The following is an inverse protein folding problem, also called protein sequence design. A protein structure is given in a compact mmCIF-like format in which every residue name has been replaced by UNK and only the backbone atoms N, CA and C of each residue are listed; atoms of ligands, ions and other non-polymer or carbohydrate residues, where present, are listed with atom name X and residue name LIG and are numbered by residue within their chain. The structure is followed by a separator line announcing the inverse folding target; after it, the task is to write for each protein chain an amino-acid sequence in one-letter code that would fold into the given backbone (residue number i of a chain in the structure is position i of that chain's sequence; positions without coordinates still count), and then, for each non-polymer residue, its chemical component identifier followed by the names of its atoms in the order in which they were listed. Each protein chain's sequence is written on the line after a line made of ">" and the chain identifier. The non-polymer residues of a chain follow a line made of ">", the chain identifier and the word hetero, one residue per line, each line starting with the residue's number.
data_IF_055488810873
#
_entry.id   IF_055488810873
#
_cell.length_a   1.000
_cell.length_b   1.000
_cell.length_c   1.000
_cell.angle_alpha   90.00
_cell.angle_beta   90.00
_cell.angle_gamma   90.00
#
_symmetry.space_group_name_H-M   'P 1'
#
loop_
_entity.id
_entity.type
_entity.pdbx_description
1 polymer ?
#
# COMPACT_ATOMS: atom_id res chain seq x y z
N UNK A 1 -1.57 11.35 11.81
CA UNK A 1 -2.10 9.89 11.18
C UNK A 1 -0.99 9.25 10.49
N UNK A 2 -1.07 8.10 9.77
CA UNK A 2 0.06 7.41 9.34
C UNK A 2 0.57 8.05 8.68
N UNK A 3 2.34 8.22 7.88
CA UNK A 3 2.65 8.53 7.02
C UNK A 3 2.03 8.16 5.64
N UNK A 4 2.27 8.86 4.91
CA UNK A 4 1.66 8.43 3.14
C UNK A 4 3.26 9.62 2.40
N UNK A 5 3.18 9.03 1.37
CA UNK A 5 3.89 9.91 0.34
C UNK A 5 3.61 10.96 0.36
N UNK A 6 4.52 12.29 -0.14
CA UNK A 6 3.67 13.49 -0.53
C UNK A 6 2.96 13.29 -1.61
N UNK A 7 2.26 13.68 -2.15
CA UNK A 7 1.49 13.58 -3.22
C UNK A 7 0.52 15.23 -3.18
N UNK A 8 0.11 15.42 -4.85
CA UNK A 8 -1.00 16.62 -5.01
C UNK A 8 -1.94 16.09 -6.35
N UNK A 9 -3.47 16.35 -6.05
CA UNK A 9 -3.87 16.01 -7.55
C UNK A 9 -4.28 17.77 -7.79
N UNK A 10 -3.61 17.06 -9.04
CA UNK A 10 -3.23 18.35 -10.23
C UNK A 10 -4.15 18.42 -11.94
N UNK A 11 -4.88 19.52 -11.93
CA UNK A 11 -5.35 20.05 -13.27
C UNK A 11 -4.54 20.30 -14.54
N UNK A 12 -3.86 21.25 -14.04
CA UNK A 12 -2.52 21.22 -14.84
C UNK A 12 -1.53 20.79 -14.96
N UNK A 13 -0.26 21.32 -15.72
CA UNK A 13 0.59 20.87 -16.49
C UNK A 13 1.71 21.59 -15.20
N UNK A 14 1.57 22.76 -15.24
CA UNK A 14 1.86 24.02 -14.40
C UNK A 14 2.18 23.38 -13.11
N UNK A 15 0.70 22.96 -12.53
CA UNK A 15 0.63 22.62 -10.89
C UNK A 15 1.80 21.64 -10.78
N UNK A 16 1.99 20.39 -11.45
CA UNK A 16 2.75 18.61 -11.72
C UNK A 16 3.81 19.42 -11.56
N UNK A 17 4.56 20.38 -12.47
CA UNK A 17 5.72 20.79 -12.39
C UNK A 17 5.82 21.54 -11.44
N UNK A 18 4.73 22.63 -10.53
CA UNK A 18 5.45 23.45 -9.12
C UNK A 18 5.50 22.35 -7.71
N UNK A 19 4.47 21.19 -7.56
CA UNK A 19 4.54 20.42 -6.56
C UNK A 19 5.91 19.96 -6.73
N UNK A 20 6.43 18.73 -8.10
CA UNK A 20 7.27 18.20 -8.07
C UNK A 20 8.57 18.85 -7.78
N UNK A 21 8.96 20.53 -7.94
CA UNK A 21 10.20 21.25 -7.62
C UNK A 21 9.72 21.24 -6.12
N UNK A 22 8.60 21.21 -5.41
CA UNK A 22 8.51 21.35 -3.76
C UNK A 22 9.32 20.34 -3.03
N UNK A 23 8.98 19.23 -3.80
CA UNK A 23 9.65 17.56 -3.06
C UNK A 23 10.35 16.72 -3.83
N UNK A 24 10.74 17.29 -4.93
CA UNK A 24 12.00 16.71 -5.83
C UNK A 24 11.53 15.23 -6.34
N UNK A 25 12.50 15.39 -7.16
CA UNK A 25 12.52 14.00 -8.03
C UNK A 25 13.07 12.68 -7.58
N UNK A 26 12.72 11.42 -7.83
CA UNK A 26 11.94 10.91 -8.80
C UNK A 26 10.74 10.97 -8.25
N UNK A 27 9.32 11.70 -8.99
CA UNK A 27 8.06 11.27 -9.24
C UNK A 27 7.02 10.06 -9.77
N UNK A 28 6.09 10.04 -9.28
CA UNK A 28 4.82 9.18 -9.77
C UNK A 28 3.78 9.77 -10.40
N UNK A 29 3.40 9.44 -11.79
CA UNK A 29 2.00 10.54 -12.15
C UNK A 29 1.13 9.30 -12.20
N UNK A 30 -0.27 9.47 -11.50
CA UNK A 30 -0.88 8.21 -11.88
C UNK A 30 -2.67 9.23 -12.40
N UNK A 31 -2.46 8.90 -13.58
CA UNK A 31 -3.89 9.82 -14.03
C UNK A 31 -4.86 9.16 -13.34
N UNK A 32 -5.88 9.94 -13.16
CA UNK A 32 -7.47 9.55 -12.29
C UNK A 32 -8.21 8.27 -13.18
N UNK A 33 -9.03 7.50 -12.84
CA UNK A 33 -10.37 6.93 -13.20
C UNK A 33 -9.53 6.54 -14.48
N UNK A 34 -8.00 5.71 -14.75
CA UNK A 34 -7.01 5.33 -15.81
C UNK A 34 -7.53 3.88 -15.55
N UNK A 35 -7.71 2.71 -16.21
CA UNK A 35 -7.21 1.10 -15.97
C UNK A 35 -6.09 1.16 -16.36
N UNK A 36 -5.49 -0.08 -15.50
CA UNK A 36 -4.06 -0.72 -15.46
C UNK A 36 -2.78 0.36 -15.32
N UNK A 37 -3.10 1.86 -14.70
CA UNK A 37 -1.81 2.51 -15.09
C UNK A 37 -1.43 3.26 -16.37
N UNK A 38 -2.57 3.43 -17.26
CA UNK A 38 -2.24 3.67 -18.59
C UNK A 38 -2.21 5.30 -18.18
N UNK A 39 -1.15 5.84 -19.06
CA UNK A 39 -1.04 7.30 -19.07
C UNK A 39 0.06 7.85 -18.00
N UNK A 40 -0.04 6.80 -17.28
CA UNK A 40 1.11 7.40 -15.82
C UNK A 40 2.49 7.05 -15.96
N UNK A 41 3.05 7.22 -15.25
CA UNK A 41 4.99 6.56 -15.12
C UNK A 41 5.45 7.26 -13.80
N UNK A 42 6.82 7.09 -14.12
CA UNK A 42 7.74 7.16 -13.07
C UNK A 42 8.54 8.65 -14.03
N UNK A 43 8.66 9.74 -13.18
CA UNK A 43 9.65 10.96 -13.67
C UNK A 43 10.68 10.90 -12.90
N UNK A 44 12.09 11.10 -13.73
CA UNK A 44 13.49 11.30 -12.58
C UNK A 44 13.87 12.71 -13.16
N UNK A 45 12.97 13.74 -14.06
CA UNK A 45 13.27 14.92 -14.15
C UNK A 45 11.91 15.77 -14.76
N UNK A 46 11.96 16.98 -14.77
CA UNK A 46 11.24 18.08 -15.33
C UNK A 46 10.33 17.49 -16.89
N UNK A 47 11.36 17.33 -17.40
CA UNK A 47 10.99 17.27 -18.83
C UNK A 47 9.87 16.21 -18.87
N UNK A 48 10.30 14.69 -18.49
CA UNK A 48 9.66 13.46 -18.75
C UNK A 48 8.12 14.01 -17.90
N UNK A 49 8.48 14.68 -16.68
CA UNK A 49 7.50 15.12 -15.99
C UNK A 49 6.33 15.81 -17.25
N UNK A 50 6.69 16.93 -17.61
CA UNK A 50 5.69 17.44 -18.35
C UNK A 50 5.25 16.70 -18.88
N UNK A 51 5.62 15.66 -20.20
CA UNK A 51 5.71 14.49 -21.30
C UNK A 51 4.39 13.89 -20.52
N UNK A 52 4.71 13.16 -19.50
CA UNK A 52 4.08 12.09 -18.91
C UNK A 52 2.75 12.79 -18.61
N UNK A 53 2.67 14.06 -17.61
CA UNK A 53 2.17 14.93 -17.17
C UNK A 53 0.58 14.98 -18.02
N UNK A 54 1.05 15.62 -19.06
CA UNK A 54 0.54 16.35 -20.18
C UNK A 54 -0.51 15.33 -20.98
N UNK A 55 -0.04 13.69 -21.20
CA UNK A 55 -0.40 12.61 -21.77
C UNK A 55 -1.56 11.94 -20.59
N UNK A 56 -1.15 12.17 -19.82
CA UNK A 56 -1.80 11.40 -18.38
C UNK A 56 -3.20 12.68 -18.47
N UNK A 57 -3.16 13.82 -18.11
CA UNK A 57 -4.08 14.74 -18.41
C UNK A 57 -5.40 14.39 -19.31
N UNK A 58 -4.64 14.20 -20.49
CA UNK A 58 -5.76 13.44 -22.22
C UNK A 58 -6.12 12.75 -21.78
N UNK A 59 -5.78 11.57 -20.91
CA UNK A 59 -6.14 10.35 -20.69
C UNK A 59 -7.27 9.99 -19.60
N UNK A 60 -7.14 10.81 -18.37
CA UNK A 60 -8.34 11.14 -17.53
C UNK A 60 -9.27 11.41 -17.78
N UNK A 61 -10.70 10.66 -17.81
CA UNK A 61 -11.98 11.22 -17.77
C UNK A 61 -12.12 12.28 -17.28
N UNK A 62 -11.79 13.43 -15.95
CA UNK A 62 -11.95 14.36 -15.03
C UNK A 62 -10.38 15.22 -15.54
N UNK A 63 -10.02 15.30 -16.52
CA UNK A 63 -8.54 16.23 -16.68
C UNK A 63 -7.74 16.21 -15.40
N UNK A 64 -7.34 14.60 -14.10
CA UNK A 64 -6.92 14.90 -13.08
C UNK A 64 -5.72 13.82 -13.13
N UNK A 65 -4.66 14.19 -12.76
CA UNK A 65 -3.58 13.34 -12.35
C UNK A 65 -3.16 13.35 -10.85
N UNK A 66 -2.71 12.05 -10.22
CA UNK A 66 -2.08 12.63 -8.55
C UNK A 66 -1.01 11.80 -9.13
N UNK A 67 -0.10 13.34 -8.75
CA UNK A 67 1.57 13.56 -8.33
C UNK A 67 1.94 12.77 -7.40
N UNK A 68 3.08 12.05 -7.18
CA UNK A 68 3.75 11.67 -5.76
C UNK A 68 4.90 11.23 -5.77
N UNK A 69 5.63 11.74 -4.68
CA UNK A 69 6.88 11.50 -4.27
C UNK A 69 7.35 9.62 -4.73
N UNK A 70 7.95 9.64 -5.20
CA UNK A 70 8.33 8.20 -6.04
C UNK A 70 9.33 7.57 -4.61
N UNK A 71 8.41 5.94 -3.83
CA UNK A 71 9.34 5.57 -2.75
C UNK A 71 9.66 4.20 -3.65
N UNK A 72 10.46 4.41 -4.92
CA UNK A 72 11.31 3.24 -5.77
C UNK A 72 12.67 2.77 -5.10
N UNK A 73 12.63 1.50 -4.16
CA UNK A 73 13.77 1.12 -3.67
C UNK A 73 13.47 1.04 -2.39
N UNK A 74 12.29 1.23 -1.83
CA UNK A 74 11.71 0.72 -0.55
C UNK A 74 11.45 -0.16 -0.40
N UNK A 75 11.96 -1.51 0.79
CA UNK A 75 10.60 -2.69 1.19
C UNK A 75 9.67 -2.45 1.25
N UNK A 76 9.05 -3.32 0.51
CA UNK A 76 7.72 -3.89 0.74
C UNK A 76 7.89 -4.81 1.87
N UNK A 77 6.84 -3.96 3.00
CA UNK A 77 6.37 -5.28 3.89
C UNK A 77 4.58 -5.20 4.05
N UNK A 78 4.54 -6.50 4.41
CA UNK A 78 2.99 -6.83 4.52
C UNK A 78 2.96 -7.37 5.64
N UNK A 79 1.87 -6.58 6.41
CA UNK A 79 1.12 -7.44 7.63
C UNK A 79 -0.68 -7.83 7.13
N UNK A 80 -0.91 -9.36 8.08
CA UNK A 80 -2.13 -9.64 7.68
C UNK A 80 -2.55 -9.47 9.09
N UNK A 81 -3.61 -8.75 9.17
CA UNK A 81 -4.36 -8.23 10.54
C UNK A 81 -5.23 -8.56 10.47
N UNK A 82 -5.66 -8.88 12.01
CA UNK A 82 -7.41 -9.25 12.49
C UNK A 82 -8.21 -8.16 13.47
N UNK A 83 -9.23 -8.11 13.19
CA UNK A 83 -10.09 -7.54 14.36
C UNK A 83 -11.46 -7.59 14.66
N UNK A 84 -12.25 -8.25 15.80
CA UNK A 84 -13.14 -8.14 15.73
C UNK A 84 -14.28 -6.84 16.45
N UNK A 85 -15.55 -6.84 16.72
CA UNK A 85 -16.19 -5.95 16.96
C UNK A 85 -15.77 -5.48 18.49
N UNK A 86 -15.31 -6.21 19.79
CA UNK A 86 -14.82 -6.12 20.86
C UNK A 86 -13.39 -5.41 20.67
N UNK A 87 -12.83 -5.11 19.51
CA UNK A 87 -11.87 -4.13 19.16
C UNK A 87 -10.32 -5.04 19.67
N UNK A 88 -10.79 -6.69 19.65
CA UNK A 88 -9.73 -7.24 19.96
C UNK A 88 -9.20 -7.49 18.55
N UNK A 89 -7.21 -7.14 18.89
CA UNK A 89 -6.71 -6.79 17.29
C UNK A 89 -5.29 -7.95 17.16
N UNK A 90 -4.86 -8.54 16.38
CA UNK A 90 -3.84 -9.39 16.46
C UNK A 90 -3.13 -9.02 14.67
N UNK A 91 -1.42 -9.15 14.60
CA UNK A 91 -1.24 -9.65 13.91
C UNK A 91 -1.04 -11.54 13.54
N UNK A 92 -1.73 -11.44 12.57
CA UNK A 92 -1.09 -12.89 12.62
C UNK A 92 -0.08 -13.16 11.89
N UNK A 93 0.92 -12.80 10.67
CA UNK A 93 1.48 -13.28 9.83
C UNK A 93 2.47 -11.09 9.48
N UNK A 94 3.60 -11.38 9.45
CA UNK A 94 4.21 -10.30 8.48
C UNK A 94 4.74 -10.77 7.63
N UNK A 95 5.04 -10.01 6.20
CA UNK A 95 5.63 -10.76 5.07
C UNK A 95 6.53 -9.48 4.56
N UNK A 96 7.85 -9.97 3.64
CA UNK A 96 8.32 -9.08 2.61
C UNK A 96 8.44 -9.51 1.49
N UNK A 97 7.90 -8.63 0.55
CA UNK A 97 8.67 -8.76 -0.85
C UNK A 97 9.85 -8.67 -1.12
N UNK A 98 10.31 -9.74 -2.12
CA UNK A 98 11.51 -9.33 -2.19
C UNK A 98 12.21 -8.71 -2.85
N UNK A 99 11.54 -8.35 -4.31
CA UNK A 99 11.62 -6.94 -4.94
C UNK A 99 11.02 -5.82 -4.40
N UNK A 100 11.81 -4.49 -4.40
CA UNK A 100 11.22 -3.06 -4.14
C UNK A 100 10.29 -2.80 -4.56
N UNK A 101 9.49 -1.85 -3.32
CA UNK A 101 8.11 -1.21 -3.91
C UNK A 101 8.01 -0.90 -5.29
N UNK A 102 7.38 -1.31 -6.29
CA UNK A 102 6.90 -0.53 -7.86
C UNK A 102 6.63 -2.12 -8.47
N UNK A 103 7.10 -3.01 -8.11
CA UNK A 103 6.44 -3.89 -8.50
C UNK A 103 5.72 -4.96 -7.61
N UNK A 104 4.49 -5.03 -8.91
CA UNK A 104 3.44 -5.85 -8.30
C UNK A 104 3.46 -7.11 -7.22
N UNK A 105 2.75 -7.02 -6.04
CA UNK A 105 2.95 -8.17 -4.98
C UNK A 105 2.44 -9.41 -5.76
N UNK A 106 1.89 -9.81 -6.57
CA UNK A 106 1.32 -10.87 -7.61
C UNK A 106 2.43 -11.65 -8.73
N UNK A 107 3.61 -10.80 -8.93
CA UNK A 107 4.70 -11.12 -9.65
C UNK A 107 6.06 -11.26 -8.72
N UNK A 108 6.15 -10.79 -7.54
CA UNK A 108 7.20 -10.84 -6.71
C UNK A 108 7.04 -12.16 -5.62
N UNK A 109 8.10 -12.71 -5.39
CA UNK A 109 8.69 -13.54 -4.43
C UNK A 109 8.45 -12.73 -2.56
N UNK A 110 7.42 -14.00 -1.98
CA UNK A 110 7.49 -13.03 -0.90
C UNK A 110 7.85 -14.44 0.17
N UNK A 111 8.37 -13.44 1.23
CA UNK A 111 8.94 -14.34 2.33
C UNK A 111 8.16 -13.68 3.82
N UNK A 112 7.32 -15.33 4.14
CA UNK A 112 7.11 -15.09 5.37
C UNK A 112 7.32 -15.92 7.08
N UNK A 113 7.72 -15.60 7.70
CA UNK A 113 8.20 -14.20 8.43
C UNK A 113 9.08 -13.50 7.62
N UNK A 114 9.20 -11.80 7.84
CA UNK A 114 9.86 -11.23 6.96
C UNK A 114 11.40 -11.56 7.59
N UNK A 115 12.36 -11.19 6.49
CA UNK A 115 13.74 -11.70 6.61
C UNK A 115 15.21 -10.36 6.85
N UNK A 116 14.78 -9.68 6.20
CA UNK A 116 15.27 -8.48 7.01
C UNK A 116 15.06 -7.17 7.49
N UNK A 117 13.76 -7.18 7.84
CA UNK A 117 13.94 -5.98 9.15
C UNK A 117 13.87 -6.21 10.93
N UNK A 118 14.63 -5.35 11.05
CA UNK A 118 14.88 -5.58 12.39
C UNK A 118 13.97 -5.62 13.46
N UNK A 119 13.61 -6.43 15.05
CA UNK A 119 12.86 -5.96 15.62
C UNK A 119 12.21 -4.99 16.01
N UNK A 120 13.35 -3.75 16.24
CA UNK A 120 12.60 -2.30 16.29
C UNK A 120 11.61 -2.09 15.00
N UNK A 121 11.81 -2.27 13.87
CA UNK A 121 11.22 -2.02 12.21
C UNK A 121 9.75 -3.02 12.56
N UNK A 122 9.81 -4.02 13.01
CA UNK A 122 9.13 -4.95 12.73
C UNK A 122 7.77 -4.13 13.89
N UNK A 123 8.35 -4.16 15.13
CA UNK A 123 7.42 -3.40 16.27
C UNK A 123 6.45 -1.96 15.44
N UNK A 124 7.62 -1.63 15.27
CA UNK A 124 7.04 0.53 14.49
C UNK A 124 5.59 -0.36 13.59
N UNK A 125 6.30 -1.26 12.49
CA UNK A 125 5.22 -1.30 11.50
C UNK A 125 4.00 -2.27 12.03
N UNK A 126 3.93 -3.12 13.06
CA UNK A 126 2.95 -3.61 13.85
C UNK A 126 2.38 -3.21 14.12
N UNK A 127 2.63 -1.83 15.28
CA UNK A 127 1.64 -1.07 16.17
C UNK A 127 1.23 0.34 14.77
N UNK A 128 1.86 0.54 13.81
CA UNK A 128 1.01 1.32 12.85
C UNK A 128 0.09 0.42 12.06
N UNK A 129 0.04 -0.74 11.38
CA UNK A 129 -1.05 -1.27 11.22
C UNK A 129 -2.10 -1.36 11.95
N UNK A 130 -2.24 -2.21 13.13
CA UNK A 130 -3.00 -1.90 14.40
C UNK A 130 -3.78 -0.72 14.63
N UNK A 131 -2.84 0.31 14.81
CA UNK A 131 -3.63 1.55 14.51
C UNK A 131 -4.35 1.98 13.08
N UNK A 132 -3.63 1.82 12.32
CA UNK A 132 -4.75 1.41 11.15
C UNK A 132 -5.99 0.85 11.19
N UNK A 133 -5.98 -0.66 11.27
CA UNK A 133 -7.10 -1.45 11.18
C UNK A 133 -8.06 -0.71 12.25
N UNK A 134 -7.87 -0.51 13.46
CA UNK A 134 -8.58 0.47 14.30
C UNK A 134 -9.43 1.77 13.79
N UNK A 135 -8.98 2.71 13.36
CA UNK A 135 -9.17 4.27 12.84
C UNK A 135 -10.02 3.93 12.17
N UNK A 136 -9.69 2.72 10.97
CA UNK A 136 -10.64 2.30 10.00
C UNK A 136 -12.27 1.87 10.49
N UNK A 137 -11.90 1.27 11.54
CA UNK A 137 -13.14 0.17 12.33
C UNK A 137 -13.23 -0.87 11.53
N UNK A 138 -12.51 -1.40 10.86
CA UNK A 138 -12.42 -2.54 10.06
C UNK A 138 -12.72 -3.99 10.73
N UNK A 139 -13.59 -5.02 10.56
CA UNK A 139 -13.93 -6.24 11.43
C UNK A 139 -14.00 -7.36 10.44
N UNK A 140 -12.94 -7.97 11.36
CA UNK A 140 -12.58 -9.14 10.33
C UNK A 140 -10.88 -9.46 9.71
N UNK A 141 -10.54 -9.78 8.81
CA UNK A 141 -9.00 -9.69 7.99
C UNK A 141 -8.55 -8.31 7.04
N UNK A 142 -7.03 -7.95 7.32
CA UNK A 142 -7.24 -6.90 6.57
C UNK A 142 -5.40 -7.04 6.63
N UNK A 143 -5.35 -6.68 5.00
CA UNK A 143 -3.99 -6.70 4.62
C UNK A 143 -3.33 -5.19 4.48
N UNK A 144 -2.43 -4.66 5.36
CA UNK A 144 -1.62 -3.47 5.49
C UNK A 144 -0.23 -3.89 4.80
N UNK A 145 0.06 -3.10 3.21
CA UNK A 145 0.87 -2.55 3.03
C UNK A 145 2.14 -1.36 3.54
N UNK A 146 2.97 -1.78 3.41
CA UNK A 146 3.71 -0.60 3.98
C UNK A 146 5.35 -0.14 3.24
N UNK A 147 6.37 0.53 3.27
CA UNK A 147 6.91 1.00 2.25
C UNK A 147 8.23 1.74 3.40
N UNK A 148 9.34 0.66 3.30
CA UNK A 148 10.07 0.84 4.48
C UNK A 148 11.57 1.32 4.28
N UNK A 149 11.82 2.28 4.01
CA UNK A 149 13.48 2.79 3.65
C UNK A 149 14.41 1.90 4.26
N UNK A 150 14.95 1.73 3.18
CA UNK A 150 16.63 0.42 3.68
C UNK A 150 17.56 1.04 4.47
N UNK A 151 17.63 2.31 4.56
CA UNK A 151 18.80 3.07 5.47
C UNK A 151 18.00 4.20 6.62
N UNK A 152 16.77 3.95 6.57
CA UNK A 152 16.64 4.77 8.00
C UNK A 152 14.98 4.27 8.23
N UNK A 153 14.91 5.01 9.99
CA UNK A 153 13.10 4.05 9.87
C UNK A 153 11.66 4.96 9.82
N UNK A 154 11.96 5.46 8.12
CA UNK A 154 11.06 6.09 7.59
C UNK A 154 10.29 5.12 7.01
N UNK A 155 8.79 4.92 6.94
CA UNK A 155 8.14 4.33 6.67
C UNK A 155 6.70 4.69 5.82
N UNK A 156 6.14 4.30 4.96
CA UNK A 156 4.70 5.09 4.55
C UNK A 156 3.86 4.26 4.17
N UNK A 157 2.52 4.14 4.38
CA UNK A 157 1.58 3.29 3.82
C UNK A 157 1.30 3.20 2.59
N UNK A 158 0.87 2.21 2.31
CA UNK A 158 1.12 2.37 0.16
C UNK A 158 -0.76 1.98 0.37
N UNK A 159 -1.05 0.74 0.69
CA UNK A 159 -2.19 0.04 0.54
C UNK A 159 -2.93 -0.23 1.65
N UNK A 160 -4.21 -0.13 1.86
CA UNK A 160 -5.14 -0.80 2.84
C UNK A 160 -6.12 -1.48 2.54
N UNK A 161 -6.24 -3.42 2.42
CA UNK A 161 -6.89 -4.15 2.04
C UNK A 161 -8.19 -4.64 3.27
N UNK A 162 -9.09 -4.34 3.34
CA UNK A 162 -9.83 -4.50 4.13
C UNK A 162 -10.60 -5.54 4.01
N UNK A 163 -9.98 -6.73 3.43
CA UNK A 163 -10.21 -8.17 3.07
C UNK A 163 -9.84 -9.10 2.86
N UNK A 164 -10.05 -10.12 2.88
CA UNK A 164 -8.94 -11.59 2.65
C UNK A 164 -8.45 -11.70 1.37
N UNK A 165 -7.62 -12.22 1.16
CA UNK A 165 -6.38 -11.65 -0.33
C UNK A 165 -5.77 -13.43 -0.26
N UNK A 166 -4.83 -13.35 -1.03
CA UNK A 166 -3.73 -14.09 -1.31
C UNK A 166 -2.79 -14.37 -0.03
N UNK A 167 -2.34 -12.80 0.36
CA UNK A 167 -1.46 -12.98 1.62
C UNK A 167 -2.27 -13.45 2.60
N UNK A 168 -3.41 -13.37 2.75
CA UNK A 168 -4.02 -14.38 3.76
C UNK A 168 -3.77 -15.28 3.78
N UNK A 169 -3.91 -15.94 2.62
CA UNK A 169 -3.78 -17.56 2.07
C UNK A 169 -2.16 -17.88 2.58
N UNK A 170 -1.59 -17.11 2.17
CA UNK A 170 -0.05 -17.19 2.72
C UNK A 170 0.08 -17.43 3.90
N UNK A 171 -0.64 -16.41 4.58
CA UNK A 171 -0.13 -15.78 5.66
C UNK A 171 -1.08 -17.27 6.98
N UNK A 172 -1.67 -18.05 6.47
CA UNK A 172 -2.15 -18.81 7.24
C UNK A 172 -1.58 -20.47 6.99
N UNK A 173 -0.75 -20.39 5.48
CA UNK A 173 -0.18 -21.62 5.34
C UNK A 173 1.22 -21.47 6.23
N UNK A 174 1.71 -20.18 6.43
CA UNK A 174 2.79 -20.03 7.25
C UNK A 174 2.88 -19.96 8.26
N UNK A 175 2.19 -19.55 9.49
CA UNK A 175 1.69 -19.82 10.77
C UNK A 175 1.00 -21.26 11.18
N UNK A 176 -0.22 -21.65 10.01
CA UNK A 176 -1.01 -22.42 11.14
C UNK A 176 -2.37 -22.14 11.26
N UNK A 177 -2.73 -20.40 11.50
CA UNK A 177 -3.41 -19.59 11.88
C UNK A 177 -4.91 -19.75 10.44
N UNK A 178 -5.75 -20.32 10.78
CA UNK A 178 -6.47 -20.75 9.74
C UNK A 178 -7.78 -18.83 9.01
N UNK A 179 -7.24 -18.16 8.65
CA UNK A 179 -7.18 -16.74 8.69
C UNK A 179 -8.73 -16.72 7.71
N UNK A 180 -8.68 -17.50 6.55
CA UNK A 180 -9.90 -17.95 5.50
C UNK A 180 -10.88 -18.29 6.26
N UNK A 181 -10.93 -19.05 7.48
CA UNK A 181 -11.73 -19.55 7.86
C UNK A 181 -12.61 -18.91 9.08
N UNK A 182 -11.79 -17.78 9.53
CA UNK A 182 -12.36 -17.23 10.43
C UNK A 182 -12.96 -15.72 9.87
N UNK A 183 -12.50 -15.20 9.25
CA UNK A 183 -13.18 -14.12 7.94
C UNK A 183 -14.22 -14.59 7.50
N UNK A 184 -14.37 -15.64 6.86
CA UNK A 184 -15.22 -15.86 5.96
C UNK A 184 -16.76 -16.37 6.54
N UNK A 185 -17.78 -15.65 6.33
CA UNK A 185 -19.33 -15.92 6.77
C UNK A 185 -19.45 -17.42 6.72
N UNK A 186 -19.92 -17.95 7.61
CA UNK A 186 -20.52 -19.53 7.73
C UNK A 186 -21.59 -19.45 7.15
N UNK A 187 -22.26 -20.79 6.79
CA UNK A 187 -23.51 -21.03 6.80
C UNK A 187 -24.82 -20.59 7.95
N UNK A 188 -24.13 -20.87 9.12
CA UNK A 188 -24.51 -20.21 10.44
C UNK A 188 -24.91 -18.96 10.70
N UNK A 189 -23.85 -18.11 9.66
CA UNK A 189 -24.26 -16.50 10.06
C UNK A 189 -24.78 -15.92 9.09
N UNK A 190 -25.43 -16.75 7.90
CA UNK A 190 -26.42 -15.72 7.09
C UNK A 190 -27.87 -16.80 7.71
N UNK A 191 -28.21 -17.50 8.44
CA UNK A 191 -29.03 -17.98 9.21
C UNK A 191 -30.10 -17.64 10.04
N UNK A 192 -28.97 -16.10 10.74
CA UNK A 192 -29.55 -15.08 11.36
C UNK A 192 -30.55 -14.29 10.86
N UNK A 193 -29.88 -14.40 9.86
CA UNK A 193 -31.13 -12.57 9.25
C UNK A 193 -32.23 -12.85 8.56
#
# INVERSE_FOLDING_TARGET
>A
GQPIPESEIVNTVDEALEFAAGIGYPVIVRPAFTLGGTGGGICSNEEELQEIAENGLKLSPVTQCLIERSIAGFKEIEYEVMRDGADNALVVCNMENFDPVGIHTGDSIVFAPSQTISDYEYQMLRDASLKIIRALKIEGGCNVQLALDPHSFKYYVIEVNPRVSRSSALASKATGYPCLLYTSPSPRDLSTS
#
